data_IF_972987683204
#
_entry.id   IF_972987683204
#
_cell.length_a   1.000
_cell.length_b   1.000
_cell.length_c   1.000
_cell.angle_alpha   90.00
_cell.angle_beta   90.00
_cell.angle_gamma   90.00
#
_symmetry.space_group_name_H-M   'P 1'
#
loop_
_entity.id
_entity.type
_entity.pdbx_description
1 polymer ?
#
# COMPACT_ATOMS: atom_id res chain seq x y z
N UNK A 1 -8.09 22.64 7.17
CA UNK A 1 -6.46 22.31 8.05
C UNK A 1 -6.40 23.19 8.42
N UNK A 2 -6.41 24.35 8.38
CA UNK A 2 -5.92 25.48 9.46
C UNK A 2 -6.64 25.32 10.86
N UNK A 3 -7.61 25.48 10.99
CA UNK A 3 -8.59 25.04 12.43
C UNK A 3 -7.66 24.33 13.38
N UNK A 4 -7.89 22.84 12.41
CA UNK A 4 -7.31 21.62 13.67
C UNK A 4 -5.74 21.84 13.95
N UNK A 5 -4.85 22.82 13.27
CA UNK A 5 -3.51 23.28 13.04
C UNK A 5 -3.34 24.40 14.63
N UNK A 6 -4.37 25.17 15.01
CA UNK A 6 -4.27 26.33 15.78
C UNK A 6 -4.92 25.42 16.90
N UNK A 7 -6.41 24.63 16.50
CA UNK A 7 -6.58 23.71 17.63
C UNK A 7 -5.34 23.05 18.65
N UNK A 8 -4.62 22.28 17.98
CA UNK A 8 -3.45 21.60 18.31
C UNK A 8 -2.31 22.40 18.94
N UNK A 9 -2.01 23.42 18.24
CA UNK A 9 -1.61 24.29 19.04
C UNK A 9 -1.34 24.80 20.12
N UNK A 10 -3.10 25.53 20.37
CA UNK A 10 -3.15 25.84 21.60
C UNK A 10 -3.57 25.57 22.55
N UNK A 11 -4.05 24.06 22.04
CA UNK A 11 -3.87 22.73 23.63
C UNK A 11 -3.05 22.24 24.22
N UNK A 12 -1.52 22.46 23.22
CA UNK A 12 -0.41 22.22 23.56
C UNK A 12 -0.17 23.55 24.71
N UNK A 13 -0.08 24.54 24.57
CA UNK A 13 0.22 25.93 25.14
C UNK A 13 -0.96 25.44 26.69
N UNK A 14 -1.89 25.46 26.90
CA UNK A 14 -2.67 25.27 27.69
C UNK A 14 -2.48 23.99 28.55
N UNK A 15 -1.75 23.03 27.96
CA UNK A 15 -1.68 21.61 28.82
C UNK A 15 -0.10 22.33 29.71
N UNK A 16 0.72 23.43 28.75
CA UNK A 16 2.09 23.63 29.55
C UNK A 16 2.34 24.38 30.51
N UNK A 17 1.13 25.58 30.12
CA UNK A 17 0.75 27.00 31.21
C UNK A 17 -0.33 26.08 32.85
N UNK A 18 -0.85 24.96 32.66
CA UNK A 18 -1.07 24.39 33.70
C UNK A 18 -0.12 23.31 34.51
N UNK A 19 0.61 22.70 34.13
CA UNK A 19 1.77 21.62 34.79
C UNK A 19 3.01 21.17 33.79
N UNK A 20 4.02 21.75 33.23
CA UNK A 20 5.33 21.26 32.78
C UNK A 20 5.55 20.52 32.82
N UNK A 21 5.77 19.96 33.60
CA UNK A 21 6.17 18.66 34.20
C UNK A 21 5.49 17.35 33.71
N UNK A 22 4.05 17.62 34.33
CA UNK A 22 3.08 16.84 33.97
C UNK A 22 2.90 16.60 32.40
N UNK A 23 3.33 17.88 31.36
CA UNK A 23 2.88 17.96 29.89
C UNK A 23 4.33 17.52 29.08
N UNK A 24 5.27 17.31 29.86
CA UNK A 24 6.73 16.71 29.28
C UNK A 24 6.23 15.45 29.23
N UNK A 25 6.36 14.66 30.41
CA UNK A 25 6.48 12.82 30.43
C UNK A 25 4.86 12.79 29.32
N UNK A 26 3.52 13.31 29.22
CA UNK A 26 2.45 12.94 28.57
C UNK A 26 3.12 12.84 27.32
N UNK A 27 3.69 14.04 26.78
CA UNK A 27 4.02 14.01 25.41
C UNK A 27 5.41 13.01 25.09
N UNK A 28 6.09 12.82 25.96
CA UNK A 28 6.92 11.81 25.59
C UNK A 28 6.10 10.38 25.63
N UNK A 29 5.08 10.24 26.65
CA UNK A 29 4.78 8.75 26.25
C UNK A 29 3.99 8.63 24.94
N UNK A 30 3.14 9.33 24.54
CA UNK A 30 2.40 9.50 23.22
C UNK A 30 3.53 9.04 22.11
N UNK A 31 4.72 10.35 22.40
CA UNK A 31 5.28 10.01 21.22
C UNK A 31 6.29 8.93 21.38
N UNK A 32 6.51 8.29 22.41
CA UNK A 32 7.24 6.56 22.40
C UNK A 32 5.93 5.74 22.09
N UNK A 33 4.84 6.04 22.61
CA UNK A 33 3.65 4.88 21.97
C UNK A 33 3.62 4.99 20.68
N UNK A 34 3.47 6.47 19.72
CA UNK A 34 3.55 6.72 18.40
C UNK A 34 4.84 5.89 17.73
N UNK A 35 5.54 6.07 18.13
CA UNK A 35 7.10 5.66 17.84
C UNK A 35 7.01 4.01 18.03
N UNK A 36 6.44 3.12 18.84
CA UNK A 36 6.55 2.00 18.83
C UNK A 36 5.99 1.12 18.11
N UNK A 37 4.37 2.02 17.94
CA UNK A 37 2.85 1.61 17.04
C UNK A 37 4.24 1.53 15.64
N UNK A 38 4.52 2.52 15.09
CA UNK A 38 5.36 2.79 13.87
C UNK A 38 6.51 2.04 13.34
N UNK A 39 7.24 1.81 14.52
CA UNK A 39 8.49 0.75 14.13
C UNK A 39 7.84 -0.81 14.18
N UNK A 40 7.14 -1.31 15.21
CA UNK A 40 6.95 -2.53 15.00
C UNK A 40 5.76 -2.94 14.01
N UNK A 41 5.07 -1.88 14.04
CA UNK A 41 4.23 -2.47 12.38
C UNK A 41 3.44 -3.77 12.76
N UNK A 42 2.63 -4.28 14.22
CA UNK A 42 2.86 -5.47 14.12
C UNK A 42 1.46 -5.81 13.44
N UNK A 43 1.36 -7.14 12.78
CA UNK A 43 0.60 -7.72 11.97
C UNK A 43 -1.00 -8.38 12.87
N UNK A 44 -1.68 -6.93 13.31
CA UNK A 44 -2.89 -7.17 14.00
C UNK A 44 -3.75 -7.11 12.85
N UNK A 45 -4.85 -7.89 13.27
CA UNK A 45 -6.01 -8.57 12.55
C UNK A 45 -7.01 -7.33 13.23
N UNK A 46 -6.44 -6.27 13.46
CA UNK A 46 -7.54 -5.10 14.62
C UNK A 46 -8.29 -4.26 13.75
N UNK A 47 -8.67 -5.16 12.56
CA UNK A 47 -9.80 -4.58 11.38
C UNK A 47 -9.31 -3.47 10.43
N UNK A 48 -9.89 -3.77 9.33
CA UNK A 48 -9.90 -3.36 7.86
C UNK A 48 -9.75 -1.80 7.84
N UNK A 49 -9.62 -0.93 8.73
CA UNK A 49 -9.15 0.50 9.12
C UNK A 49 -7.75 0.94 8.31
N UNK A 50 -7.30 -0.17 8.25
CA UNK A 50 -5.33 0.39 8.42
C UNK A 50 -5.27 0.06 6.64
N UNK A 51 -6.06 -1.01 6.09
CA UNK A 51 -6.36 -1.34 5.08
C UNK A 51 -7.16 -0.82 4.12
N UNK A 52 -8.17 -0.23 4.41
CA UNK A 52 -8.84 0.81 3.60
C UNK A 52 -8.14 2.06 3.75
N UNK A 53 -7.48 2.45 4.68
CA UNK A 53 -6.39 3.46 4.33
C UNK A 53 -5.51 3.79 3.21
N UNK A 54 -4.84 2.69 3.33
CA UNK A 54 -3.67 1.94 2.27
C UNK A 54 -4.39 1.65 0.54
N UNK A 55 -5.48 1.26 0.54
CA UNK A 55 -6.62 1.08 -0.91
C UNK A 55 -7.07 2.42 -1.15
N UNK A 56 -7.69 3.40 -0.42
CA UNK A 56 -8.12 4.66 -0.86
C UNK A 56 -6.58 5.75 -0.54
N UNK A 57 -5.29 5.30 -0.04
CA UNK A 57 -3.85 6.31 -0.36
C UNK A 57 -3.79 6.10 -1.72
N UNK A 58 -3.53 4.15 -2.50
CA UNK A 58 -3.49 3.71 -3.80
C UNK A 58 -4.53 4.56 -4.88
N UNK A 59 -5.89 4.29 -4.45
CA UNK A 59 -6.53 4.79 -5.16
C UNK A 59 -6.53 6.47 -5.83
N UNK A 60 -6.29 6.96 -4.84
CA UNK A 60 -5.77 8.18 -4.80
C UNK A 60 -4.94 9.18 -5.59
N UNK A 61 -3.66 8.12 -5.22
CA UNK A 61 -2.13 8.09 -6.10
C UNK A 61 -2.63 7.92 -7.42
N UNK A 62 -2.89 6.55 -8.20
CA UNK A 62 -3.45 6.12 -9.43
C UNK A 62 -4.14 7.39 -9.69
N UNK A 63 -5.27 7.81 -9.29
CA UNK A 63 -6.29 9.02 -10.03
C UNK A 63 -5.56 10.01 -10.38
N UNK A 64 -4.46 10.12 -8.94
CA UNK A 64 -3.52 11.65 -9.67
C UNK A 64 -2.38 11.48 -10.88
N UNK A 65 -1.89 9.87 -10.77
CA UNK A 65 -1.34 9.95 -11.74
C UNK A 65 -1.82 9.36 -12.96
N UNK A 66 -3.11 9.06 -13.41
CA UNK A 66 -4.42 9.33 -14.48
C UNK A 66 -4.48 10.85 -14.98
N UNK A 67 -4.15 11.71 -14.16
CA UNK A 67 -5.43 13.33 -14.57
C UNK A 67 -3.13 14.12 -14.89
N UNK A 68 -1.82 13.02 -15.05
CA UNK A 68 -0.49 14.04 -15.87
C UNK A 68 -0.96 13.44 -16.85
N UNK A 69 -0.57 14.58 -17.98
CA UNK A 69 -0.17 14.28 -19.36
C UNK A 69 1.39 13.51 -19.30
N UNK A 70 1.04 12.38 -19.66
CA UNK A 70 2.02 11.91 -20.83
C UNK A 70 3.03 12.16 -21.66
N UNK A 71 3.83 13.10 -20.88
CA UNK A 71 5.15 13.70 -21.72
C UNK A 71 6.24 12.59 -22.09
N UNK A 72 6.42 12.50 -23.55
CA UNK A 72 7.38 11.59 -23.78
C UNK A 72 8.74 12.11 -23.95
N UNK A 73 9.34 12.57 -22.33
CA UNK A 73 10.15 12.64 -21.85
C UNK A 73 9.84 11.75 -20.83
N UNK A 74 9.26 11.02 -19.85
CA UNK A 74 8.67 10.48 -19.16
C UNK A 74 8.10 9.04 -19.15
N UNK A 75 9.35 8.59 -20.42
CA UNK A 75 8.58 6.90 -20.68
C UNK A 75 8.79 5.82 -19.45
N UNK A 76 7.80 5.19 -18.96
CA UNK A 76 7.87 4.24 -17.97
C UNK A 76 7.13 3.02 -18.90
N UNK A 77 8.51 1.78 -18.69
CA UNK A 77 7.60 0.73 -19.78
C UNK A 77 7.00 0.21 -18.64
N UNK A 78 5.66 -0.32 -18.84
CA UNK A 78 5.28 -1.57 -18.41
C UNK A 78 4.64 -2.56 -19.31
N UNK A 79 5.50 -3.77 -18.45
CA UNK A 79 5.13 -4.86 -19.50
C UNK A 79 4.42 -6.26 -18.99
N UNK A 80 3.49 -6.60 -19.52
CA UNK A 80 2.92 -8.08 -19.54
C UNK A 80 3.47 -9.27 -19.81
N UNK A 81 3.72 -9.95 -18.72
CA UNK A 81 4.96 -11.05 -19.21
C UNK A 81 3.91 -12.26 -19.69
N UNK A 82 3.71 -12.78 -20.26
CA UNK A 82 3.31 -14.84 -20.37
C UNK A 82 4.11 -15.40 -20.19
N UNK A 83 4.03 -15.50 -18.72
CA UNK A 83 5.09 -17.03 -18.21
C UNK A 83 4.03 -17.78 -18.26
N UNK A 84 2.71 -18.03 -18.04
CA UNK A 84 1.85 -18.93 -18.35
C UNK A 84 1.79 -19.48 -16.63
N UNK A 85 2.38 -20.47 -15.40
CA UNK A 85 2.09 -20.42 -13.74
C UNK A 85 3.44 -19.53 -13.62
N UNK A 86 3.68 -18.95 -12.19
CA UNK A 86 4.51 -18.07 -12.07
C UNK A 86 5.87 -19.18 -11.90
N UNK A 87 5.79 -20.17 -11.55
CA UNK A 87 7.10 -21.13 -11.09
C UNK A 87 7.28 -22.34 -12.14
N UNK A 88 6.58 -21.99 -13.51
CA UNK A 88 6.83 -22.70 -14.65
C UNK A 88 8.12 -21.96 -15.78
N UNK A 89 8.40 -20.93 -15.19
CA UNK A 89 9.67 -20.17 -16.20
C UNK A 89 10.14 -18.95 -15.43
N UNK A 90 10.92 -19.61 -14.86
CA UNK A 90 11.47 -18.25 -13.31
C UNK A 90 12.93 -17.15 -14.14
N UNK A 91 13.21 -17.93 -15.40
CA UNK A 91 14.37 -17.71 -16.03
C UNK A 91 13.94 -16.46 -16.62
N UNK A 92 12.35 -15.94 -17.30
CA UNK A 92 11.57 -15.18 -17.82
C UNK A 92 11.62 -13.98 -16.91
N UNK A 93 11.24 -14.44 -15.56
CA UNK A 93 10.33 -13.45 -14.68
C UNK A 93 11.35 -12.61 -14.14
N UNK A 94 12.93 -13.77 -13.85
CA UNK A 94 14.07 -12.85 -13.42
C UNK A 94 14.48 -11.72 -14.59
N UNK A 95 14.48 -12.40 -15.66
CA UNK A 95 14.73 -10.87 -17.12
C UNK A 95 14.24 -9.97 -16.73
N UNK A 96 12.65 -10.17 -16.71
CA UNK A 96 11.70 -9.14 -16.88
C UNK A 96 11.48 -8.54 -16.10
N UNK A 97 11.73 -8.93 -14.61
CA UNK A 97 12.04 -8.41 -13.37
C UNK A 97 13.23 -7.23 -13.15
N UNK A 98 14.38 -7.75 -13.66
CA UNK A 98 14.88 -7.22 -13.94
C UNK A 98 15.59 -5.66 -14.55
N UNK A 99 14.50 -5.88 -15.75
CA UNK A 99 14.66 -4.60 -16.64
C UNK A 99 13.06 -3.54 -15.72
N UNK A 100 12.56 -3.72 -15.21
CA UNK A 100 11.43 -2.93 -14.18
C UNK A 100 11.80 -2.63 -13.26
N UNK A 101 12.76 -3.59 -12.51
CA UNK A 101 12.86 -2.96 -11.35
C UNK A 101 13.12 -1.59 -10.68
N UNK A 102 11.78 -1.46 -10.12
CA UNK A 102 11.57 -0.23 -9.41
C UNK A 102 11.46 1.50 -10.69
N UNK A 103 11.01 0.69 -11.98
CA UNK A 103 11.03 1.94 -13.12
C UNK A 103 9.65 1.93 -13.33
N UNK A 104 9.20 0.62 -13.34
CA UNK A 104 7.56 0.16 -14.07
C UNK A 104 6.69 -0.76 -13.41
N UNK A 105 6.32 -0.96 -14.01
CA UNK A 105 4.77 -2.35 -13.54
C UNK A 105 4.94 -3.46 -14.57
N UNK A 106 5.21 -4.44 -14.43
CA UNK A 106 4.82 -5.62 -14.45
C UNK A 106 3.97 -6.54 -14.05
N UNK A 107 3.44 -6.97 -15.30
CA UNK A 107 2.08 -8.18 -15.05
C UNK A 107 2.51 -9.27 -15.51
N UNK A 108 1.71 -10.46 -14.48
CA UNK A 108 2.37 -12.06 -14.96
C UNK A 108 0.69 -12.59 -15.81
N UNK A 109 1.08 -12.77 -16.98
CA UNK A 109 -0.11 -13.44 -17.94
C UNK A 109 0.16 -15.16 -18.01
N UNK A 110 -1.08 -15.75 -17.27
CA UNK A 110 -1.44 -16.79 -17.61
C UNK A 110 -2.68 -17.50 -18.51
N UNK A 111 -2.71 -18.12 -19.33
CA UNK A 111 -3.54 -18.49 -20.15
C UNK A 111 -4.18 -19.94 -19.47
N UNK A 112 -4.77 -20.22 -19.44
CA UNK A 112 -5.28 -21.87 -19.03
C UNK A 112 -6.66 -21.96 -19.99
N UNK A 113 -5.85 -22.79 -21.07
CA UNK A 113 -6.58 -23.16 -22.57
C UNK A 113 -7.40 -24.66 -21.64
N UNK A 114 -8.55 -24.39 -21.46
CA UNK A 114 -9.39 -24.86 -20.86
C UNK A 114 -11.24 -24.69 -21.55
N UNK A 115 -12.16 -25.92 -22.05
CA UNK A 115 -13.28 -25.08 -22.06
C UNK A 115 -14.15 -24.94 -20.81
N UNK A 116 -14.57 -23.43 -20.72
CA UNK A 116 -14.71 -22.74 -19.57
C UNK A 116 -16.03 -23.80 -18.88
N UNK A 117 -16.18 -24.43 -18.10
CA UNK A 117 -17.65 -24.88 -17.52
C UNK A 117 -18.00 -23.87 -16.69
N UNK A 118 -19.07 -23.76 -16.41
CA UNK A 118 -19.90 -22.52 -16.31
C UNK A 118 -19.08 -21.81 -15.28
N UNK A 119 -19.04 -20.46 -15.14
CA UNK A 119 -18.31 -19.70 -13.89
C UNK A 119 -18.58 -19.79 -12.75
N UNK A 120 -19.44 -20.71 -12.20
CA UNK A 120 -19.61 -21.23 -10.85
C UNK A 120 -18.88 -21.74 -10.36
N UNK A 121 -18.21 -22.55 -11.07
CA UNK A 121 -17.01 -23.92 -10.34
C UNK A 121 -16.02 -23.56 -10.22
N UNK A 122 -15.20 -22.28 -10.80
CA UNK A 122 -13.69 -21.24 -10.52
C UNK A 122 -13.47 -21.30 -9.21
N UNK A 123 -14.51 -20.33 -8.59
CA UNK A 123 -14.54 -19.60 -7.18
C UNK A 123 -13.96 -21.03 -5.97
N UNK A 124 -14.56 -22.21 -6.40
CA UNK A 124 -13.75 -23.20 -5.27
C UNK A 124 -12.48 -23.88 -5.54
N UNK A 125 -12.30 -24.10 -6.40
CA UNK A 125 -10.65 -24.94 -6.31
C UNK A 125 -9.34 -23.69 -6.19
N UNK A 126 -9.59 -22.54 -6.49
CA UNK A 126 -8.64 -21.62 -5.33
C UNK A 126 -8.81 -21.74 -4.01
N UNK A 127 -9.72 -21.67 -3.24
CA UNK A 127 -10.47 -22.23 -1.70
C UNK A 127 -8.84 -23.66 -1.26
N UNK A 128 -8.90 -24.26 -2.25
CA UNK A 128 -9.01 -25.87 -1.76
C UNK A 128 -7.08 -25.91 -2.30
N UNK A 129 -6.24 -24.42 -2.69
CA UNK A 129 -4.82 -24.67 -2.95
C UNK A 129 -4.32 -23.69 -1.84
N UNK A 130 -4.94 -23.29 -1.12
CA UNK A 130 -4.23 -22.60 0.25
C UNK A 130 -4.47 -23.66 1.33
#
# INVERSE_FOLDING_TARGET
>A
MWVSLAGAILCCVVMFVINWWAALLTNVIVLGLYIYVSYKKPDVNWGSSTQALTYHQALTHTLHLSGVEDHIKNFRPQCLVMTGYPNSRPALLDLVHSFTKNVGLMICGHVRAGCRPNFGYLGQSWVQLQ
#
